data_IF_727905162774
#
_entry.id   IF_727905162774
#
_cell.length_a   1.000
_cell.length_b   1.000
_cell.length_c   1.000
_cell.angle_alpha   90.00
_cell.angle_beta   90.00
_cell.angle_gamma   90.00
#
_symmetry.space_group_name_H-M   'P 1'
#
loop_
_entity.id
_entity.type
_entity.pdbx_description
1 polymer ?
#
# COMPACT_ATOMS: atom_id res chain seq x y z
N UNK A 1 -2.54 -2.42 -1.55
CA UNK A 1 -1.72 -4.04 -2.22
C UNK A 1 -3.27 -4.55 -2.70
N UNK A 2 -4.01 -5.88 -2.23
CA UNK A 2 -4.83 -6.78 -2.77
C UNK A 2 -5.93 -6.07 -3.26
N UNK A 3 -6.52 -5.13 -2.25
CA UNK A 3 -7.97 -4.82 -2.26
C UNK A 3 -7.55 -3.79 -4.12
N UNK A 4 -6.59 -3.31 -3.89
CA UNK A 4 -5.98 -2.70 -5.34
C UNK A 4 -6.32 -3.61 -6.68
N UNK A 5 -5.73 -4.95 -6.49
CA UNK A 5 -5.75 -5.85 -7.37
C UNK A 5 -7.34 -6.09 -8.02
N UNK A 6 -8.35 -6.23 -6.44
CA UNK A 6 -9.59 -6.76 -6.78
C UNK A 6 -10.25 -6.29 -7.24
N UNK A 7 -10.21 -4.53 -7.45
CA UNK A 7 -10.96 -3.64 -8.35
C UNK A 7 -10.40 -3.86 -9.31
N UNK A 8 -9.22 -3.54 -9.98
CA UNK A 8 -8.64 -3.25 -10.88
C UNK A 8 -8.13 -4.20 -12.14
N UNK A 9 -8.26 -5.45 -12.08
CA UNK A 9 -7.91 -6.74 -12.65
C UNK A 9 -9.23 -7.61 -12.99
N UNK A 10 -9.20 -8.63 -14.03
CA UNK A 10 -10.09 -9.45 -13.95
C UNK A 10 -10.46 -10.07 -13.31
N UNK A 11 -11.59 -10.69 -12.62
CA UNK A 11 -12.01 -12.10 -11.55
C UNK A 11 -11.29 -12.93 -11.91
N UNK A 12 -11.17 -13.55 -12.95
CA UNK A 12 -10.50 -14.67 -13.29
C UNK A 12 -8.60 -14.61 -13.67
N UNK A 13 -8.05 -13.44 -12.62
CA UNK A 13 -6.82 -13.32 -13.31
C UNK A 13 -6.48 -14.04 -11.66
N UNK A 14 -5.37 -14.82 -12.13
CA UNK A 14 -4.20 -15.41 -10.69
C UNK A 14 -3.74 -13.97 -10.43
N UNK A 15 -3.42 -14.09 -9.12
CA UNK A 15 -2.82 -13.25 -7.82
C UNK A 15 -2.09 -13.36 -7.00
N UNK A 16 -0.69 -13.24 -7.02
CA UNK A 16 -0.23 -13.89 -5.82
C UNK A 16 0.16 -12.28 -4.94
N UNK A 17 -0.65 -12.37 -3.45
CA UNK A 17 -0.70 -11.06 -3.04
C UNK A 17 0.70 -10.57 -2.25
N UNK A 18 1.52 -11.69 -1.89
CA UNK A 18 2.19 -11.31 -1.11
C UNK A 18 3.38 -10.15 -1.52
N UNK A 19 4.21 -10.09 -2.31
CA UNK A 19 5.11 -8.90 -2.96
C UNK A 19 4.16 -7.24 -3.25
N UNK A 20 2.81 -7.24 -3.14
CA UNK A 20 1.93 -6.24 -3.31
C UNK A 20 1.83 -5.55 -1.36
N UNK A 21 2.15 -6.19 -0.58
CA UNK A 21 2.50 -5.68 0.98
C UNK A 21 3.91 -5.21 1.26
N UNK A 22 4.67 -5.96 0.28
CA UNK A 22 6.51 -5.45 0.40
C UNK A 22 6.32 -3.67 0.01
N UNK A 23 5.56 -3.50 -1.11
CA UNK A 23 5.78 -2.41 -1.97
C UNK A 23 5.72 -1.35 -0.71
N UNK A 24 4.53 -2.04 0.38
CA UNK A 24 3.22 -0.98 0.84
C UNK A 24 5.17 -0.72 2.27
N UNK A 25 5.56 -1.55 2.63
CA UNK A 25 6.34 -1.48 3.75
C UNK A 25 7.72 -0.72 3.17
N UNK A 26 8.02 -0.84 2.17
CA UNK A 26 9.30 -0.39 1.50
C UNK A 26 8.74 0.97 1.60
N UNK A 27 8.00 1.35 1.40
CA UNK A 27 7.80 3.38 1.21
C UNK A 27 7.57 3.33 2.48
N UNK A 28 7.02 2.69 3.20
CA UNK A 28 7.05 3.01 4.72
C UNK A 28 7.73 2.88 5.89
N UNK A 29 9.07 2.31 5.09
CA UNK A 29 10.42 2.20 5.99
C UNK A 29 11.04 3.26 5.18
N UNK A 30 11.00 3.44 3.83
CA UNK A 30 11.62 5.11 3.56
C UNK A 30 11.21 6.31 4.31
N UNK A 31 9.88 6.24 4.61
CA UNK A 31 9.04 7.47 4.85
C UNK A 31 9.49 7.38 6.69
N UNK A 32 9.83 6.71 7.54
CA UNK A 32 9.57 6.06 8.76
C UNK A 32 10.74 7.03 8.63
N UNK A 33 12.18 6.24 8.19
CA UNK A 33 13.69 6.18 8.38
C UNK A 33 13.75 7.84 7.45
N UNK A 34 13.25 8.68 6.97
CA UNK A 34 13.71 9.73 6.49
C UNK A 34 13.33 10.79 7.91
N UNK A 35 12.21 10.51 8.45
CA UNK A 35 11.46 11.37 9.23
C UNK A 35 12.65 11.35 10.75
N UNK A 36 13.27 10.09 11.22
CA UNK A 36 14.24 9.91 11.81
C UNK A 36 15.59 10.00 10.94
N UNK A 37 15.98 10.73 10.24
CA UNK A 37 17.54 10.67 9.68
C UNK A 37 18.18 9.47 9.58
N UNK A 38 17.53 8.69 9.54
CA UNK A 38 18.19 6.99 9.23
C UNK A 38 18.65 7.17 7.67
N UNK A 39 19.54 6.33 7.14
CA UNK A 39 19.74 5.98 5.89
C UNK A 39 18.54 5.27 5.64
N UNK A 40 18.37 6.06 3.82
CA UNK A 40 17.55 5.53 3.27
C UNK A 40 18.12 4.83 1.94
N UNK A 41 19.62 5.05 1.61
CA UNK A 41 20.31 4.93 -0.09
C UNK A 41 19.79 3.18 -0.22
N UNK A 42 19.74 1.90 0.79
CA UNK A 42 19.44 1.08 0.44
C UNK A 42 18.11 0.60 -0.24
N UNK A 43 17.40 1.87 0.32
CA UNK A 43 15.52 1.41 0.37
C UNK A 43 15.64 1.63 -1.56
N UNK A 44 16.12 2.92 -1.84
CA UNK A 44 15.27 3.56 -2.70
C UNK A 44 16.09 2.80 -3.92
N UNK A 45 17.08 2.11 -3.87
CA UNK A 45 17.03 1.35 -5.39
C UNK A 45 16.23 0.61 -5.29
N UNK A 46 16.32 -0.28 -4.73
CA UNK A 46 15.27 -1.36 -4.04
C UNK A 46 13.82 -1.06 -4.61
N UNK A 47 13.24 -0.41 -3.79
CA UNK A 47 11.84 0.45 -4.60
C UNK A 47 12.10 0.48 -5.99
N UNK A 48 12.78 1.39 -6.72
CA UNK A 48 13.16 1.71 -8.13
C UNK A 48 13.31 0.10 -9.25
N UNK A 49 13.89 -0.09 -8.31
CA UNK A 49 14.17 -1.63 -9.26
C UNK A 49 12.63 -2.73 -9.35
N UNK A 50 12.11 -2.69 -8.28
CA UNK A 50 11.28 -3.48 -7.87
C UNK A 50 9.82 -2.79 -8.63
N UNK A 51 9.40 -1.55 -9.00
CA UNK A 51 8.54 -0.94 -9.77
C UNK A 51 9.25 -1.12 -11.10
N UNK A 52 9.99 -0.87 -11.50
CA UNK A 52 10.84 -1.78 -13.46
C UNK A 52 10.42 -3.12 -13.39
N UNK A 53 10.59 -3.67 -12.44
CA UNK A 53 10.16 -5.46 -12.65
C UNK A 53 8.33 -5.36 -12.89
N UNK A 54 7.83 -4.41 -12.27
CA UNK A 54 6.53 -4.71 -12.08
C UNK A 54 5.79 -3.96 -13.53
N UNK A 55 6.58 -3.22 -14.26
CA UNK A 55 6.31 -3.04 -15.50
C UNK A 55 6.46 -3.40 -16.99
N UNK A 56 8.18 -4.14 -16.42
CA UNK A 56 8.98 -4.96 -17.66
C UNK A 56 8.59 -7.00 -17.47
N UNK A 57 7.54 -7.77 -15.88
CA UNK A 57 7.54 -8.61 -16.50
C UNK A 57 5.97 -8.89 -16.45
N UNK A 58 5.53 -9.62 -17.33
CA UNK A 58 4.21 -10.06 -17.73
C UNK A 58 3.46 -10.71 -16.40
N UNK A 59 2.32 -10.38 -16.21
CA UNK A 59 1.51 -11.15 -14.94
C UNK A 59 1.43 -10.83 -14.44
N UNK A 60 2.42 -10.03 -13.74
CA UNK A 60 3.05 -8.97 -12.44
C UNK A 60 1.06 -7.71 -12.42
N UNK A 61 0.69 -7.79 -10.75
CA UNK A 61 -0.58 -6.91 -10.62
C UNK A 61 0.42 -5.55 -10.89
N UNK A 62 0.02 -4.46 -11.66
CA UNK A 62 0.66 -2.91 -11.61
C UNK A 62 -0.34 -2.50 -10.22
N UNK A 63 -1.66 -2.69 -10.80
CA UNK A 63 -3.04 -2.21 -9.62
C UNK A 63 -2.53 -2.62 -7.89
N UNK A 64 -1.81 -4.02 -8.21
CA UNK A 64 -1.54 -4.45 -6.70
C UNK A 64 -0.30 -3.72 -5.95
N UNK A 65 0.58 -3.86 -6.80
CA UNK A 65 2.14 -3.11 -6.33
C UNK A 65 1.51 -1.59 -5.92
N UNK A 66 1.35 -0.28 -6.93
CA UNK A 66 0.88 0.67 -6.89
C UNK A 66 -0.30 1.07 -5.66
N UNK A 67 -1.25 0.24 -5.68
CA UNK A 67 -2.13 0.08 -4.33
C UNK A 67 -1.48 -0.49 -3.18
N UNK A 68 -0.42 -0.97 -3.13
CA UNK A 68 0.40 -1.48 -1.66
C UNK A 68 1.38 -0.22 -1.34
N UNK A 69 2.07 0.41 -2.40
CA UNK A 69 3.01 1.63 -1.83
C UNK A 69 2.02 2.59 -1.69
N UNK A 70 0.86 3.22 -2.66
CA UNK A 70 -0.10 4.20 -1.71
C UNK A 70 -0.26 4.32 -0.55
N UNK A 71 -1.18 3.30 -0.28
CA UNK A 71 -1.76 2.65 1.07
C UNK A 71 -0.76 2.52 1.91
N UNK A 72 0.37 2.25 2.11
CA UNK A 72 1.32 1.91 2.73
C UNK A 72 2.43 2.98 2.80
N UNK A 73 2.45 3.69 1.93
CA UNK A 73 2.66 5.11 2.60
C UNK A 73 2.20 6.17 3.31
N UNK A 74 0.64 6.40 2.88
CA UNK A 74 -0.14 6.68 3.43
C UNK A 74 -0.56 6.50 4.91
N UNK A 75 -0.46 5.08 5.56
CA UNK A 75 -0.64 4.49 6.42
C UNK A 75 0.96 5.23 7.25
N UNK A 76 2.25 4.94 6.93
CA UNK A 76 3.47 4.90 7.06
C UNK A 76 3.65 7.29 7.28
N UNK A 77 3.03 7.02 6.75
CA UNK A 77 3.14 9.06 6.89
C UNK A 77 1.91 9.20 8.19
N UNK A 78 0.82 8.59 8.40
CA UNK A 78 -0.02 9.05 9.57
C UNK A 78 0.62 8.65 11.15
N UNK A 79 1.03 7.11 11.00
CA UNK A 79 2.13 6.78 11.44
C UNK A 79 3.50 7.53 12.02
N UNK A 80 4.23 7.94 11.29
CA UNK A 80 5.17 8.53 11.06
C UNK A 80 5.08 10.27 11.64
N UNK A 81 4.01 11.00 11.24
CA UNK A 81 4.19 12.80 11.19
C UNK A 81 2.66 12.63 12.27
N UNK A 82 2.01 11.75 12.67
CA UNK A 82 1.32 12.24 13.72
C UNK A 82 1.74 13.51 15.21
N UNK A 83 1.01 14.63 15.23
CA UNK A 83 1.13 15.41 16.07
C UNK A 83 1.48 15.18 17.82
N UNK A 84 2.39 15.15 18.57
CA UNK A 84 2.46 14.39 19.71
C UNK A 84 1.43 14.47 21.27
N UNK A 85 0.76 15.46 20.79
CA UNK A 85 -0.42 15.31 21.78
C UNK A 85 -1.62 14.87 21.40
N UNK A 86 -1.54 14.25 20.32
CA UNK A 86 -3.05 13.75 20.07
C UNK A 86 -1.81 12.35 19.39
N UNK A 87 -0.97 11.73 19.40
CA UNK A 87 -0.47 10.67 18.58
C UNK A 87 -1.30 9.65 18.00
N UNK A 88 -1.40 8.83 19.54
CA UNK A 88 -2.50 7.19 19.31
C UNK A 88 -3.70 7.60 18.47
N UNK A 89 -4.81 8.93 19.39
CA UNK A 89 -5.35 9.16 18.86
C UNK A 89 -5.70 8.83 16.94
N UNK A 90 -5.04 10.16 16.59
CA UNK A 90 -4.47 10.04 14.73
C UNK A 90 -4.17 8.95 14.52
N UNK A 91 -3.10 8.55 15.16
CA UNK A 91 -2.72 7.23 14.38
C UNK A 91 -3.78 6.07 14.18
N UNK A 92 -4.53 5.90 15.62
CA UNK A 92 -5.93 4.66 15.05
C UNK A 92 -7.07 5.49 14.28
N UNK A 93 -7.39 6.93 14.49
CA UNK A 93 -8.37 7.13 13.63
C UNK A 93 -8.03 6.91 11.95
N UNK A 94 -6.51 7.43 11.88
CA UNK A 94 -6.20 7.18 10.47
C UNK A 94 -6.23 5.83 9.89
N UNK A 95 -5.32 5.00 10.86
CA UNK A 95 -5.46 3.53 10.42
C UNK A 95 -6.94 3.00 10.16
N UNK A 96 -7.81 3.48 11.10
CA UNK A 96 -9.32 2.96 11.00
C UNK A 96 -9.72 3.78 9.84
N UNK A 97 -9.55 4.66 9.49
CA UNK A 97 -10.34 5.37 7.99
C UNK A 97 -9.45 4.47 6.76
N UNK A 98 -8.55 3.96 6.86
CA UNK A 98 -7.76 3.51 5.95
C UNK A 98 -8.59 2.15 5.77
N UNK A 99 -8.32 1.50 6.81
CA UNK A 99 -8.55 0.32 7.06
C UNK A 99 -10.55 0.03 6.34
N UNK A 100 -11.38 1.40 7.29
CA UNK A 100 -12.69 0.82 6.42
C UNK A 100 -12.82 1.46 5.16
N UNK A 101 -12.24 2.36 4.36
CA UNK A 101 -12.07 2.88 2.84
C UNK A 101 -11.94 1.32 2.00
N UNK A 102 -10.84 0.45 2.92
CA UNK A 102 -10.19 -0.64 2.00
C UNK A 102 -11.60 -1.94 1.93
N UNK A 103 -12.33 -2.16 3.09
CA UNK A 103 -13.20 -2.69 3.39
C UNK A 103 -15.06 -2.15 2.68
N UNK A 104 -15.18 -0.93 1.92
CA UNK A 104 -16.11 -0.33 1.92
C UNK A 104 -15.73 -0.46 -0.12
N UNK A 105 -14.37 -0.45 -0.10
CA UNK A 105 -14.28 -0.74 -1.74
C UNK A 105 -14.20 -1.76 -2.17
N UNK A 106 -13.79 -3.11 -1.21
CA UNK A 106 -14.03 -4.45 -1.90
C UNK A 106 -15.35 -4.80 -1.43
N UNK A 107 -16.37 -3.95 -0.33
CA UNK A 107 -18.04 -4.54 -0.77
C UNK A 107 -18.43 -4.28 -1.98
N UNK A 108 -18.23 -2.91 -2.53
CA UNK A 108 -18.83 -2.30 -3.61
C UNK A 108 -18.20 -3.13 -4.64
N UNK A 109 -16.95 -3.16 -4.76
CA UNK A 109 -16.83 -4.35 -5.81
C UNK A 109 -17.51 -5.25 -6.03
N UNK A 110 -17.46 -6.28 -4.74
CA UNK A 110 -18.67 -7.71 -4.60
C UNK A 110 -19.48 -7.75 -4.87
N UNK A 111 -20.40 -6.50 -4.91
CA UNK A 111 -21.80 -6.51 -5.18
C UNK A 111 -21.49 -5.98 -6.47
N UNK A 112 -21.22 -5.35 -7.57
CA UNK A 112 -20.69 -4.89 -8.55
C UNK A 112 -20.59 -6.21 -9.36
N UNK A 113 -20.18 -7.27 -9.05
CA UNK A 113 -19.74 -8.64 -9.38
C UNK A 113 -21.05 -9.51 -9.40
N UNK A 114 -21.85 -9.42 -7.74
CA UNK A 114 -22.50 -10.26 -8.05
C UNK A 114 -24.04 -9.87 -8.08
N UNK A 115 -24.19 -8.71 -8.65
CA UNK A 115 -25.81 -8.10 -9.18
C UNK A 115 -25.71 -8.00 -10.70
#
# INVERSE_FOLDING_TARGET
GNVAAYLFTPQNAQAAGASTSIFGLVLAMIVVNRRLRLDISQLIPLLVVNLIFTFSIPNVSIAGHIGGLVVGGAVAFVLAYAPTKRRSQIQALGCAAVFVVLIVAAVLRTQAILG
#
